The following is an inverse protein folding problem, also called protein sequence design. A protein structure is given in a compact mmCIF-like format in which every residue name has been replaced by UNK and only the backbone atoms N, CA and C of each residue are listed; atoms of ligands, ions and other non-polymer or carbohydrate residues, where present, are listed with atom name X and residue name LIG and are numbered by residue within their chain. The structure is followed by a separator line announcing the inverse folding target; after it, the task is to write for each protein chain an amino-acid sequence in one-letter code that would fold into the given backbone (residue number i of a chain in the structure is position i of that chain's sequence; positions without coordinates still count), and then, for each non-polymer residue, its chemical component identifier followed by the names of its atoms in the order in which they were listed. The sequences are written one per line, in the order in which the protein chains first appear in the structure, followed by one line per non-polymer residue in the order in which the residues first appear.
data_IF_702401019383
#
_entry.id   IF_702401019383
#
_cell.length_a   1.000
_cell.length_b   1.000
_cell.length_c   1.000
_cell.angle_alpha   90.00
_cell.angle_beta   90.00
_cell.angle_gamma   90.00
#
_symmetry.space_group_name_H-M   'P 1'
#
loop_
_entity.id
_entity.type
_entity.pdbx_description
1 polymer ?
#
# COMPACT_ATOMS: atom_id res chain seq x y z
N UNK A 1 -9.17 -27.42 -24.68
CA UNK A 1 -7.79 -27.20 -24.62
C UNK A 1 -7.34 -25.93 -24.53
N UNK A 2 -7.54 -25.24 -25.91
CA UNK A 2 -7.04 -23.66 -26.05
C UNK A 2 -8.01 -22.88 -24.81
N UNK A 3 -9.24 -22.77 -24.57
CA UNK A 3 -10.06 -22.03 -24.06
C UNK A 3 -9.73 -22.18 -22.44
N UNK A 4 -9.28 -23.76 -22.24
CA UNK A 4 -9.07 -23.88 -20.74
C UNK A 4 -7.93 -23.56 -20.55
N UNK A 5 -7.08 -23.36 -21.34
CA UNK A 5 -5.23 -22.44 -20.79
C UNK A 5 -5.57 -21.11 -21.02
N UNK A 6 -6.71 -20.41 -21.55
CA UNK A 6 -6.85 -19.20 -21.77
C UNK A 6 -7.52 -19.20 -20.18
N UNK A 7 -8.17 -19.52 -19.48
CA UNK A 7 -8.78 -19.53 -18.72
C UNK A 7 -8.40 -19.62 -17.49
N UNK A 8 -7.23 -20.55 -17.43
CA UNK A 8 -6.06 -20.80 -16.28
C UNK A 8 -5.23 -19.71 -16.23
N UNK A 9 -4.58 -19.01 -17.33
CA UNK A 9 -3.76 -17.58 -17.53
C UNK A 9 -4.54 -16.59 -16.66
N UNK A 10 -5.99 -16.17 -17.09
CA UNK A 10 -6.86 -15.14 -16.94
C UNK A 10 -7.25 -15.60 -15.07
N UNK A 11 -7.16 -16.74 -14.88
CA UNK A 11 -7.37 -16.85 -13.12
C UNK A 11 -6.00 -16.85 -12.31
N UNK A 12 -4.86 -17.15 -12.79
CA UNK A 12 -3.63 -16.56 -12.32
C UNK A 12 -3.07 -15.27 -12.41
N UNK A 13 -3.86 -14.61 -13.28
CA UNK A 13 -3.78 -12.93 -13.49
C UNK A 13 -4.46 -12.23 -12.43
N UNK A 14 -5.49 -12.89 -12.22
CA UNK A 14 -6.60 -12.11 -11.11
C UNK A 14 -6.06 -12.76 -9.26
N UNK A 15 -5.24 -13.85 -9.42
CA UNK A 15 -4.74 -13.88 -8.12
C UNK A 15 -3.37 -13.01 -7.66
N UNK A 16 -2.56 -13.10 -8.46
CA UNK A 16 -1.25 -12.04 -8.72
C UNK A 16 -2.23 -10.34 -8.30
N UNK A 17 -2.61 -10.11 -9.02
CA UNK A 17 -3.52 -8.57 -8.75
C UNK A 17 -4.20 -8.65 -7.40
N UNK A 18 -4.89 -9.66 -6.91
CA UNK A 18 -5.30 -9.60 -5.51
C UNK A 18 -4.38 -9.92 -4.53
N UNK A 19 -3.42 -10.51 -5.12
CA UNK A 19 -2.33 -10.01 -3.85
C UNK A 19 -1.53 -9.10 -4.00
N UNK A 20 -1.33 -8.18 -5.08
CA UNK A 20 -0.41 -6.97 -4.98
C UNK A 20 -1.51 -6.11 -4.07
N UNK A 21 -2.88 -6.13 -4.43
CA UNK A 21 -3.98 -5.03 -4.03
C UNK A 21 -3.67 -5.40 -2.65
N UNK A 22 -3.52 -6.60 -1.87
CA UNK A 22 -3.46 -6.86 -0.27
C UNK A 22 -2.18 -6.06 0.21
N UNK A 23 -1.39 -7.08 -0.58
CA UNK A 23 0.31 -6.40 -0.05
C UNK A 23 -0.27 -4.52 -0.03
N UNK A 24 -0.36 -4.35 -1.18
CA UNK A 24 -0.57 -2.36 -0.98
C UNK A 24 -1.51 -2.18 0.08
N UNK A 25 -2.60 -3.33 0.48
CA UNK A 25 -3.48 -2.55 1.42
C UNK A 25 -2.46 -2.61 3.14
N UNK A 26 -1.69 -3.64 3.48
CA UNK A 26 -1.04 -3.75 4.54
C UNK A 26 -0.17 -2.88 4.36
N UNK A 27 0.75 -2.71 3.46
CA UNK A 27 1.82 -0.97 3.77
C UNK A 27 1.11 -0.11 4.21
N UNK A 28 -0.15 -0.02 3.35
CA UNK A 28 -0.68 1.39 3.66
C UNK A 28 -1.48 1.46 5.11
N UNK A 29 -1.99 0.12 5.67
CA UNK A 29 -2.17 0.10 7.28
C UNK A 29 -0.81 0.30 7.97
N UNK A 30 0.15 -0.26 7.97
CA UNK A 30 1.71 -0.32 8.35
C UNK A 30 1.96 1.22 9.00
N UNK A 31 1.99 1.80 7.54
CA UNK A 31 1.99 3.19 7.29
C UNK A 31 1.44 4.53 8.61
N UNK A 32 0.03 3.59 8.16
CA UNK A 32 -1.01 4.76 8.63
C UNK A 32 -0.27 4.72 10.99
N UNK A 33 -0.23 3.36 10.88
CA UNK A 33 0.03 3.05 12.29
C UNK A 33 1.41 3.74 12.86
N UNK A 34 2.81 3.70 12.14
CA UNK A 34 3.60 4.91 11.97
C UNK A 34 3.38 6.28 12.55
N UNK A 35 2.29 6.73 11.34
CA UNK A 35 1.66 8.34 11.87
C UNK A 35 1.12 8.50 12.65
N UNK A 36 0.42 7.96 13.00
CA UNK A 36 -0.47 7.80 14.23
C UNK A 36 -0.16 7.88 15.81
N UNK A 37 1.13 7.08 15.28
CA UNK A 37 2.10 7.13 16.97
C UNK A 37 3.14 8.78 16.70
N UNK A 38 3.89 8.66 15.55
CA UNK A 38 4.92 9.63 15.51
C UNK A 38 4.12 11.02 15.54
N UNK A 39 2.53 11.11 14.62
CA UNK A 39 2.34 12.79 14.47
C UNK A 39 0.64 13.02 15.52
N UNK A 40 0.80 11.76 16.45
CA UNK A 40 -0.74 12.19 17.98
C UNK A 40 -2.17 12.30 17.06
N UNK A 41 -2.03 11.83 15.33
CA UNK A 41 -2.97 12.14 15.06
C UNK A 41 -3.94 10.42 14.76
N UNK A 42 -5.67 10.85 14.49
CA UNK A 42 -6.44 9.45 14.36
C UNK A 42 -6.17 8.84 13.31
N UNK A 43 -6.86 7.58 12.67
CA UNK A 43 -6.73 6.93 11.80
C UNK A 43 -7.34 7.75 10.11
N UNK A 44 -7.63 8.26 10.22
CA UNK A 44 -8.73 9.04 9.06
C UNK A 44 -7.59 10.68 8.60
N UNK A 45 -6.86 11.03 9.30
CA UNK A 45 -6.33 12.04 9.26
C UNK A 45 -4.69 11.41 8.97
N UNK A 46 -4.01 10.68 9.39
CA UNK A 46 -3.00 9.91 8.92
C UNK A 46 -3.30 9.41 7.33
N UNK A 47 -4.17 8.59 7.18
CA UNK A 47 -4.86 8.40 5.35
C UNK A 47 -4.72 9.41 4.85
N UNK A 48 -5.52 10.87 5.28
CA UNK A 48 -5.15 11.91 4.87
C UNK A 48 -3.53 12.57 4.10
N UNK A 49 -2.64 12.12 5.36
CA UNK A 49 -1.54 12.66 5.46
C UNK A 49 -1.26 11.96 4.49
N UNK A 50 -1.13 10.58 3.95
CA UNK A 50 -0.89 9.56 2.68
C UNK A 50 -0.96 10.36 1.52
N UNK A 51 -2.13 10.31 1.39
CA UNK A 51 -2.90 10.95 0.27
C UNK A 51 -2.62 12.28 -0.20
N UNK A 52 -2.07 13.26 0.75
CA UNK A 52 -1.42 14.73 0.50
C UNK A 52 -0.03 14.82 0.37
N UNK A 53 0.49 13.53 1.12
CA UNK A 53 2.02 13.62 0.52
C UNK A 53 2.12 12.67 -1.32
N UNK A 54 1.32 11.72 -1.19
CA UNK A 54 0.93 10.99 -3.05
C UNK A 54 0.57 12.04 -3.93
N UNK A 55 0.07 13.13 -3.28
CA UNK A 55 -0.59 13.94 -4.20
C UNK A 55 0.72 14.94 -4.97
N UNK A 56 1.35 15.74 -3.23
CA UNK A 56 2.37 16.41 -3.29
C UNK A 56 3.43 16.25 -4.22
N UNK A 57 3.73 15.14 -3.71
CA UNK A 57 4.94 14.15 -4.81
C UNK A 57 4.76 13.65 -5.98
N UNK A 58 3.93 12.99 -5.81
CA UNK A 58 2.87 12.93 -7.60
C UNK A 58 3.73 11.39 -7.83
N UNK A 59 3.25 10.92 -6.44
CA UNK A 59 4.10 9.47 -6.17
C UNK A 59 2.74 8.20 -5.96
N UNK A 60 2.77 7.29 -6.27
CA UNK A 60 1.51 6.46 -5.20
C UNK A 60 1.50 6.38 -3.98
N UNK A 61 0.74 6.10 -3.68
CA UNK A 61 0.51 6.46 -2.14
C UNK A 61 1.04 5.08 -1.27
N UNK A 62 1.18 3.65 -2.19
CA UNK A 62 1.82 2.57 -1.97
C UNK A 62 3.56 3.14 -1.73
N UNK A 63 4.03 3.33 -2.39
CA UNK A 63 5.01 4.12 -2.13
C UNK A 63 5.97 4.80 -1.22
N UNK A 64 4.78 5.85 -1.17
CA UNK A 64 4.83 6.68 -0.21
C UNK A 64 4.44 6.11 1.26
N UNK A 65 4.26 4.79 1.42
CA UNK A 65 4.05 3.70 2.75
C UNK A 65 4.89 2.99 3.16
N UNK A 66 5.11 2.85 1.70
CA UNK A 66 6.82 1.66 2.00
C UNK A 66 8.04 2.70 2.53
N UNK A 67 8.09 4.14 2.24
CA UNK A 67 8.97 4.67 2.35
C UNK A 67 9.09 5.51 3.88
N UNK A 68 7.69 5.44 4.35
CA UNK A 68 7.18 5.71 6.22
C UNK A 68 7.96 4.44 7.01
N UNK A 69 7.66 3.28 6.14
CA UNK A 69 7.99 1.74 6.82
C UNK A 69 9.36 1.77 7.02
N UNK A 70 9.95 2.10 5.92
CA UNK A 70 11.41 2.33 5.28
C UNK A 70 12.34 2.91 6.82
N UNK A 71 11.65 4.38 6.95
CA UNK A 71 12.03 5.26 7.47
C UNK A 71 11.62 5.31 9.01
N UNK A 72 11.04 4.45 9.41
CA UNK A 72 10.59 4.01 10.76
C UNK A 72 11.39 3.00 11.34
N UNK A 73 11.52 1.93 10.52
CA UNK A 73 12.15 0.57 10.65
C UNK A 73 14.02 0.41 10.91
N UNK A 74 14.65 2.02 10.11
CA UNK A 74 15.82 2.80 10.39
C UNK A 74 15.97 3.53 11.71
N UNK A 75 14.96 4.01 12.50
CA UNK A 75 15.33 5.10 13.44
C UNK A 75 15.28 4.19 14.68
N UNK A 76 15.11 2.90 14.47
CA UNK A 76 14.82 1.84 15.74
C UNK A 76 16.25 1.49 15.94
#
# INVERSE_FOLDING_TARGET
MAAQAASELTAARAELHLRSALATRDAIGQAKGVLIQRCDVDTARAFVMLRTLSQDLNVAVARIAERIIEDHTASL
#
